data_IF_356011617143
#
_entry.id   IF_356011617143
#
_cell.length_a   1.000
_cell.length_b   1.000
_cell.length_c   1.000
_cell.angle_alpha   90.00
_cell.angle_beta   90.00
_cell.angle_gamma   90.00
#
_symmetry.space_group_name_H-M   'P 1'
#
loop_
_entity.id
_entity.type
_entity.pdbx_description
1 polymer ?
#
# COMPACT_ATOMS: atom_id res chain seq x y z
N UNK A 1 8.45 -19.42 52.93
CA UNK A 1 8.10 -18.42 52.18
C UNK A 1 8.65 -18.40 51.07
N UNK A 2 7.57 -18.59 49.27
CA UNK A 2 7.56 -18.63 48.55
C UNK A 2 8.19 -17.67 47.82
N UNK A 3 9.16 -17.34 46.61
CA UNK A 3 9.56 -16.20 45.66
C UNK A 3 9.33 -16.74 44.25
N UNK A 4 7.78 -17.02 44.60
CA UNK A 4 7.72 -16.67 42.72
C UNK A 4 7.77 -15.47 41.92
N UNK A 5 8.79 -15.40 41.68
CA UNK A 5 9.02 -14.33 40.46
C UNK A 5 8.00 -14.87 39.32
N UNK A 6 6.83 -14.84 38.97
CA UNK A 6 6.28 -14.75 37.61
C UNK A 6 6.67 -13.61 36.72
N UNK A 7 7.64 -13.70 35.92
CA UNK A 7 7.85 -13.20 34.83
C UNK A 7 6.51 -13.08 33.85
N UNK A 8 5.73 -12.09 34.29
CA UNK A 8 4.23 -12.08 33.16
C UNK A 8 4.73 -11.62 31.83
N UNK A 9 4.27 -12.62 31.04
CA UNK A 9 4.61 -12.43 29.71
C UNK A 9 4.18 -10.98 28.97
N UNK A 10 4.74 -10.41 28.81
CA UNK A 10 4.65 -8.99 27.94
C UNK A 10 3.38 -9.19 27.47
N UNK A 11 2.42 -9.21 26.78
CA UNK A 11 1.49 -9.93 25.96
C UNK A 11 1.59 -8.32 25.23
N UNK A 12 1.94 -9.46 24.12
CA UNK A 12 2.42 -8.56 22.58
C UNK A 12 1.05 -8.23 21.70
N UNK A 13 0.57 -7.13 22.14
CA UNK A 13 -0.65 -6.63 21.82
C UNK A 13 -0.59 -6.50 20.01
N UNK A 14 -1.13 -8.04 19.49
CA UNK A 14 -1.09 -8.31 18.25
C UNK A 14 -1.30 -7.40 17.72
N UNK A 15 -0.39 -7.11 16.87
CA UNK A 15 -1.09 -5.99 15.96
C UNK A 15 -2.15 -6.87 13.99
N UNK A 16 -1.60 -7.88 14.45
CA UNK A 16 -2.59 -8.85 13.56
C UNK A 16 -4.09 -8.88 13.34
N UNK A 17 -4.46 -9.27 14.63
CA UNK A 17 -6.21 -8.92 14.50
C UNK A 17 -6.97 -7.43 14.21
N UNK A 18 -5.92 -6.33 14.67
CA UNK A 18 -5.98 -5.24 14.30
C UNK A 18 -6.08 -4.47 13.24
N UNK A 19 -4.80 -5.04 12.27
CA UNK A 19 -4.69 -5.20 10.86
C UNK A 19 -6.05 -5.90 9.75
N UNK A 20 -6.00 -6.75 10.60
CA UNK A 20 -6.79 -7.66 9.56
C UNK A 20 -8.37 -6.86 9.93
N UNK A 21 -8.69 -6.37 10.74
CA UNK A 21 -10.17 -5.80 10.98
C UNK A 21 -10.33 -4.56 10.98
N UNK A 22 -8.98 -4.02 10.46
CA UNK A 22 -8.95 -2.43 10.04
C UNK A 22 -8.75 -2.67 8.06
N UNK A 23 -8.16 -3.40 7.51
CA UNK A 23 -8.02 -3.24 5.96
C UNK A 23 -9.20 -4.25 5.47
N UNK A 24 -9.45 -5.90 6.12
CA UNK A 24 -9.92 -6.61 5.68
C UNK A 24 -11.28 -6.52 5.87
N UNK A 25 -12.04 -5.57 7.14
CA UNK A 25 -13.22 -5.54 7.30
C UNK A 25 -14.06 -3.93 6.79
N UNK A 26 -12.75 -2.93 6.88
CA UNK A 26 -13.71 -2.32 6.03
C UNK A 26 -13.23 -1.39 4.65
N UNK A 27 -12.08 -1.71 4.13
CA UNK A 27 -11.67 -2.03 2.55
C UNK A 27 -11.74 -3.26 2.18
N UNK A 28 -12.31 -4.27 2.52
CA UNK A 28 -12.20 -5.58 1.85
C UNK A 28 -11.29 -6.45 1.38
N UNK A 29 -9.80 -5.50 2.15
CA UNK A 29 -8.71 -5.78 1.42
C UNK A 29 -8.14 -7.08 2.03
N UNK A 30 -7.57 -8.45 1.00
CA UNK A 30 -6.87 -9.36 1.66
C UNK A 30 -5.56 -8.48 2.32
N UNK A 31 -5.46 -9.68 3.05
CA UNK A 31 -3.81 -9.54 3.46
C UNK A 31 -3.34 -10.61 3.77
N UNK A 32 -1.67 -10.65 3.73
CA UNK A 32 -0.82 -11.76 3.88
C UNK A 32 0.09 -11.21 5.06
N UNK A 33 -0.13 -12.12 6.34
CA UNK A 33 1.31 -11.84 6.98
C UNK A 33 2.67 -12.94 6.84
N UNK A 34 3.95 -12.31 6.68
CA UNK A 34 5.03 -12.54 7.14
C UNK A 34 5.60 -12.23 8.34
N UNK A 35 5.80 -12.78 9.53
CA UNK A 35 5.70 -12.73 10.51
C UNK A 35 5.60 -11.65 10.85
N UNK A 36 5.79 -10.22 11.34
CA UNK A 36 5.00 -8.78 11.84
C UNK A 36 4.58 -8.25 10.65
N UNK A 37 4.96 -8.45 9.87
CA UNK A 37 4.90 -7.61 8.44
C UNK A 37 3.68 -8.14 7.89
N UNK A 38 2.89 -7.02 7.69
CA UNK A 38 1.52 -7.24 6.83
C UNK A 38 1.85 -6.91 5.19
N UNK A 39 0.96 -7.44 4.44
CA UNK A 39 1.37 -7.14 2.96
C UNK A 39 -0.29 -7.53 2.35
N UNK A 40 -0.46 -6.14 1.81
CA UNK A 40 -1.83 -6.35 1.17
C UNK A 40 -1.61 -7.38 -0.09
N UNK A 41 -2.60 -8.36 -0.35
CA UNK A 41 -2.71 -9.02 -1.78
C UNK A 41 -3.23 -8.16 -2.94
N UNK A 42 -2.34 -7.71 -4.12
CA UNK A 42 -3.04 -7.42 -5.05
C UNK A 42 -4.15 -8.11 -6.33
N UNK A 43 -5.18 -8.26 -5.64
CA UNK A 43 -6.49 -8.97 -5.97
C UNK A 43 -7.48 -8.60 -5.91
N UNK A 44 -8.82 -9.06 -6.38
CA UNK A 44 -9.80 -8.94 -6.35
C UNK A 44 -10.00 -7.01 -6.66
N UNK A 45 -9.49 -7.15 -8.17
CA UNK A 45 -9.78 -5.72 -8.77
C UNK A 45 -8.69 -4.79 -8.33
N UNK A 46 -8.12 -5.07 -7.07
CA UNK A 46 -6.56 -3.91 -7.00
C UNK A 46 -5.61 -4.53 -7.37
N UNK A 47 -4.70 -3.70 -7.92
CA UNK A 47 -3.46 -3.01 -8.74
C UNK A 47 -2.58 -1.99 -7.62
N UNK A 48 -1.72 -2.15 -7.80
CA UNK A 48 -0.81 -0.51 -7.64
C UNK A 48 -0.07 -0.08 -8.51
N UNK A 49 0.24 1.19 -8.89
CA UNK A 49 1.01 1.91 -10.01
C UNK A 49 2.12 1.98 -9.20
N UNK A 50 3.70 1.69 -9.71
CA UNK A 50 4.93 1.80 -8.59
C UNK A 50 5.42 2.95 -9.92
N UNK A 51 6.19 4.22 -9.26
CA UNK A 51 6.93 4.80 -9.82
C UNK A 51 8.13 5.57 -9.11
N UNK A 52 9.23 5.98 -9.93
CA UNK A 52 10.14 6.21 -8.52
C UNK A 52 10.05 7.68 -7.49
N UNK A 53 10.18 7.44 -6.35
CA UNK A 53 9.90 8.31 -5.35
C UNK A 53 10.03 9.65 -5.95
N UNK A 54 10.96 9.75 -6.40
CA UNK A 54 11.25 11.53 -6.83
C UNK A 54 9.85 12.13 -7.66
N UNK A 55 9.10 11.46 -8.48
CA UNK A 55 8.07 12.00 -9.10
C UNK A 55 6.67 11.76 -8.31
N UNK A 56 6.75 10.81 -7.36
CA UNK A 56 5.94 10.84 -6.67
C UNK A 56 4.67 12.08 -6.02
N UNK A 57 5.32 13.12 -5.61
CA UNK A 57 4.58 14.08 -4.86
C UNK A 57 4.06 14.92 -6.18
N UNK A 58 4.47 15.01 -7.17
CA UNK A 58 4.05 16.03 -8.49
C UNK A 58 2.84 15.13 -8.53
N UNK A 59 2.86 13.27 -9.02
CA UNK A 59 1.48 12.27 -9.05
C UNK A 59 0.35 12.65 -8.44
N UNK A 60 0.89 12.48 -7.52
CA UNK A 60 -0.29 12.67 -6.20
C UNK A 60 -0.55 14.04 -6.11
N UNK A 61 -0.32 14.98 -6.51
CA UNK A 61 -1.01 16.34 -6.37
C UNK A 61 -1.89 16.67 -7.70
N UNK A 62 -1.48 15.80 -9.01
CA UNK A 62 -2.39 15.55 -9.82
C UNK A 62 -3.44 15.00 -9.47
N UNK A 63 -3.24 13.56 -9.23
CA UNK A 63 -4.82 13.07 -8.90
C UNK A 63 -5.79 13.53 -7.86
N UNK A 64 -5.27 14.54 -6.42
CA UNK A 64 -5.91 15.27 -5.56
C UNK A 64 -6.54 16.58 -6.53
N UNK A 65 -5.93 16.86 -7.51
CA UNK A 65 -6.32 18.02 -8.06
C UNK A 65 -7.98 17.61 -9.13
N UNK A 66 -7.56 16.69 -9.37
CA UNK A 66 -8.47 15.88 -10.09
C UNK A 66 -9.49 15.25 -9.66
N UNK A 67 -9.54 15.27 -7.93
CA UNK A 67 -10.52 14.61 -7.19
C UNK A 67 -10.29 13.43 -7.19
N UNK A 68 -9.40 12.54 -7.62
CA UNK A 68 -9.16 11.12 -7.95
C UNK A 68 -8.01 11.05 -6.80
N UNK A 69 -7.30 11.22 -5.51
CA UNK A 69 -7.04 10.86 -4.74
C UNK A 69 -7.44 9.51 -4.14
N UNK A 70 -6.09 8.71 -3.55
CA UNK A 70 -5.67 7.42 -3.20
C UNK A 70 -5.02 7.27 -2.16
N UNK A 71 -4.84 5.80 -1.74
CA UNK A 71 -3.76 5.40 -0.96
C UNK A 71 -2.36 5.28 -1.61
N UNK A 72 -1.85 5.56 -1.06
CA UNK A 72 -0.58 5.84 -1.48
C UNK A 72 0.53 5.37 -0.70
N UNK A 73 1.92 4.75 -0.69
CA UNK A 73 2.66 4.37 -0.11
C UNK A 73 4.16 4.48 -0.42
N UNK A 74 5.26 5.37 0.52
CA UNK A 74 7.05 4.88 -0.13
C UNK A 74 6.92 3.73 0.17
N UNK A 75 7.94 2.73 -0.91
CA UNK A 75 8.14 1.47 -0.44
C UNK A 75 9.69 1.48 -0.78
N UNK A 76 10.18 0.75 -0.13
CA UNK A 76 11.98 0.22 -0.29
C UNK A 76 12.15 -1.06 -1.41
N UNK A 77 12.07 -0.76 -2.33
CA UNK A 77 12.46 -2.11 -3.12
C UNK A 77 14.24 -1.99 -3.83
N UNK A 78 14.45 -3.08 -4.40
CA UNK A 78 15.62 -3.20 -4.94
C UNK A 78 16.38 -2.28 -5.86
N UNK A 79 15.37 -2.01 -6.50
CA UNK A 79 15.41 -0.80 -7.55
C UNK A 79 15.55 0.45 -6.79
N UNK A 80 15.71 1.07 -5.63
CA UNK A 80 14.96 2.12 -4.62
C UNK A 80 14.02 2.50 -4.30
N UNK A 81 13.63 3.60 -4.13
CA UNK A 81 12.62 4.33 -3.36
C UNK A 81 11.61 4.39 -3.96
N UNK A 82 10.73 4.10 -3.78
CA UNK A 82 9.49 3.90 -5.44
C UNK A 82 8.45 4.25 -4.08
N UNK A 83 7.04 5.04 -5.01
CA UNK A 83 5.93 5.25 -4.05
C UNK A 83 5.06 3.94 -5.33
N UNK A 84 4.08 3.60 -4.60
CA UNK A 84 2.95 2.48 -5.08
C UNK A 84 1.92 3.10 -4.76
N UNK A 85 1.06 3.65 -5.54
CA UNK A 85 -0.36 3.98 -5.45
C UNK A 85 -1.17 2.81 -5.78
N UNK A 86 -2.41 2.91 -4.89
CA UNK A 86 -3.82 1.74 -5.15
C UNK A 86 -4.56 1.97 -5.98
N UNK A 87 -5.00 1.35 -7.08
CA UNK A 87 -5.96 1.62 -7.66
C UNK A 87 -6.88 0.60 -8.13
N UNK A 88 -8.13 0.40 -8.56
CA UNK A 88 -8.71 -0.49 -9.52
C UNK A 88 -8.42 -0.86 -10.55
N UNK A 89 -8.77 -1.76 -10.72
CA UNK A 89 -8.40 -1.93 -12.46
C UNK A 89 -9.93 -2.47 -13.33
N UNK A 90 -9.32 -1.57 -14.73
CA UNK A 90 -11.47 -1.40 -14.99
C UNK A 90 -11.41 -3.03 -16.26
N UNK A 91 -10.55 -4.08 -15.30
CA UNK A 91 -10.57 -5.08 -16.41
C UNK A 91 -9.35 -5.42 -17.24
N UNK A 92 -8.89 -4.13 -17.71
CA UNK A 92 -7.42 -4.61 -18.60
C UNK A 92 -6.39 -3.96 -17.81
N UNK A 93 -4.84 -4.51 -17.93
CA UNK A 93 -3.75 -4.63 -17.11
C UNK A 93 -3.46 -3.97 -18.26
N UNK A 94 -2.39 -2.82 -18.84
CA UNK A 94 -1.74 -2.12 -19.67
C UNK A 94 -0.46 -3.06 -19.94
N UNK A 95 -0.04 -3.62 -21.35
CA UNK A 95 1.50 -4.08 -21.52
C UNK A 95 2.31 -3.61 -20.94
N UNK A 96 3.62 -4.10 -20.34
CA UNK A 96 4.44 -3.17 -20.23
C UNK A 96 5.09 -2.06 -21.13
N UNK A 97 5.21 -2.49 -22.10
CA UNK A 97 5.47 -1.44 -23.39
C UNK A 97 4.71 -0.33 -23.63
N UNK A 98 3.60 0.37 -23.37
CA UNK A 98 2.73 0.75 -23.52
C UNK A 98 2.44 1.79 -22.11
N UNK A 99 3.46 1.31 -20.83
CA UNK A 99 3.32 2.21 -19.27
C UNK A 99 4.56 3.54 -19.66
N UNK A 100 4.40 4.47 -19.04
CA UNK A 100 5.46 5.30 -19.17
C UNK A 100 7.05 5.19 -18.30
N UNK A 101 8.29 5.39 -18.75
CA UNK A 101 9.44 5.12 -18.38
C UNK A 101 8.97 4.76 -17.24
N UNK A 102 9.89 3.49 -16.30
CA UNK A 102 10.29 3.67 -15.01
C UNK A 102 8.61 3.13 -14.07
N UNK A 103 7.32 3.22 -14.62
CA UNK A 103 6.14 3.03 -14.53
C UNK A 103 5.90 1.37 -13.97
N UNK A 104 5.72 0.78 -13.48
CA UNK A 104 5.19 -0.60 -13.33
C UNK A 104 3.70 -0.71 -12.61
N UNK A 105 3.30 -1.31 -12.89
CA UNK A 105 2.12 -1.80 -12.43
C UNK A 105 1.48 -3.63 -11.95
N UNK A 106 1.78 -3.41 -10.35
CA UNK A 106 1.50 -4.48 -9.99
C UNK A 106 0.20 -5.01 -9.71
N UNK A 107 -0.15 -6.80 -9.53
CA UNK A 107 -1.29 -7.02 -9.89
C UNK A 107 -1.24 -8.33 -9.43
N UNK A 108 -2.31 -8.97 -9.47
CA UNK A 108 -2.24 -10.68 -9.87
C UNK A 108 -2.01 -11.27 -8.71
N UNK A 109 -2.10 -10.89 -7.48
CA UNK A 109 -1.86 -11.57 -6.01
C UNK A 109 -0.53 -11.04 -6.25
N UNK A 110 -0.06 -9.90 -6.42
CA UNK A 110 1.75 -9.52 -6.35
C UNK A 110 1.38 -8.91 -4.41
N UNK A 111 2.35 -9.46 -3.51
CA UNK A 111 1.96 -8.95 -1.97
C UNK A 111 2.78 -7.45 -1.59
N UNK A 112 2.56 -6.46 -1.47
CA UNK A 112 2.57 -5.25 -1.28
C UNK A 112 2.98 -4.87 0.22
N UNK A 113 3.93 -4.33 0.79
CA UNK A 113 3.80 -4.23 2.05
C UNK A 113 2.96 -2.82 2.28
N UNK A 114 2.55 -3.26 3.19
CA UNK A 114 1.88 -2.50 4.37
C UNK A 114 2.75 -1.71 5.10
N UNK A 115 2.51 -0.18 5.56
CA UNK A 115 2.86 0.59 6.75
C UNK A 115 2.66 -0.51 8.10
N UNK A 116 3.60 -0.27 8.67
CA UNK A 116 3.13 -0.75 10.42
C UNK A 116 3.43 0.19 11.66
N UNK A 117 2.51 0.66 12.02
CA UNK A 117 3.20 1.79 13.90
C UNK A 117 4.20 0.97 14.12
N UNK A 118 4.54 0.41 13.64
CA UNK A 118 6.00 0.44 14.73
C UNK A 118 7.19 1.02 15.02
N UNK A 119 7.29 2.02 14.44
CA UNK A 119 8.37 3.10 14.92
C UNK A 119 9.15 2.59 14.44
N UNK A 120 10.01 1.92 13.98
CA UNK A 120 11.87 0.85 13.59
C UNK A 120 11.84 1.36 12.39
N UNK A 121 13.36 1.92 12.64
CA UNK A 121 13.85 2.23 11.19
C UNK A 121 14.09 1.36 9.96
N UNK A 122 13.29 0.27 9.87
CA UNK A 122 13.04 -0.79 9.43
C UNK A 122 11.81 -0.94 8.45
N UNK A 123 11.46 0.08 8.49
CA UNK A 123 9.48 -0.02 7.73
C UNK A 123 9.77 0.28 6.39
N UNK A 124 10.01 -1.01 5.49
CA UNK A 124 9.78 -1.19 4.34
C UNK A 124 8.84 -0.25 3.36
N UNK A 125 7.81 0.08 4.59
CA UNK A 125 6.73 1.01 3.94
C UNK A 125 6.24 1.97 4.76
N UNK A 126 5.49 3.15 4.25
CA UNK A 126 5.27 4.05 4.75
C UNK A 126 4.05 5.01 3.91
N UNK A 127 3.25 5.35 4.68
CA UNK A 127 1.93 5.79 3.81
C UNK A 127 2.00 7.29 3.78
N UNK A 128 2.23 7.71 2.53
CA UNK A 128 2.16 8.91 1.86
C UNK A 128 0.95 9.72 1.91
N UNK A 129 -0.50 8.32 1.74
CA UNK A 129 -1.90 8.90 1.49
C UNK A 129 -2.23 7.47 1.96
N UNK A 130 -2.52 7.77 3.49
CA UNK A 130 -3.00 6.57 4.11
C UNK A 130 -4.77 6.47 3.92
N UNK A 131 -5.51 5.75 3.76
CA UNK A 131 -6.73 4.96 3.30
C UNK A 131 -7.38 5.69 4.33
N UNK A 132 -8.70 6.17 3.92
CA UNK A 132 -9.66 6.77 4.75
C UNK A 132 -11.10 5.75 4.16
N UNK A 133 -11.09 5.03 5.71
CA UNK A 133 -12.54 4.99 5.93
C UNK A 133 -13.73 5.36 5.52
N UNK A 134 -14.23 7.29 5.98
CA UNK A 134 -14.92 7.68 4.61
C UNK A 134 -14.38 7.99 3.45
N UNK A 135 -13.93 7.43 2.71
CA UNK A 135 -13.56 7.34 1.28
C UNK A 135 -12.87 6.31 1.14
N UNK A 136 -13.70 5.08 0.85
CA UNK A 136 -12.95 4.24 0.65
C UNK A 136 -13.20 3.59 -1.05
N UNK A 137 -13.55 4.08 -1.67
CA UNK A 137 -13.45 3.99 -3.25
C UNK A 137 -11.56 4.33 -3.92
N UNK A 138 -10.68 3.33 -4.56
CA UNK A 138 -9.64 3.51 -4.93
C UNK A 138 -10.12 4.75 -6.42
N UNK A 139 -8.79 5.40 -7.15
CA UNK A 139 -8.76 5.48 -8.21
C UNK A 139 -8.93 4.38 -9.20
N UNK A 140 -9.37 4.22 -10.41
CA UNK A 140 -9.07 4.30 -11.52
C UNK A 140 -7.19 3.65 -11.95
N UNK A 141 -7.42 2.72 -12.67
CA UNK A 141 -5.85 2.41 -12.75
C UNK A 141 -5.98 3.44 -14.08
N UNK A 142 -6.63 4.16 -14.99
CA UNK A 142 -6.06 4.88 -16.19
C UNK A 142 -6.46 6.32 -15.12
N UNK A 143 -6.82 6.79 -14.36
CA UNK A 143 -6.88 7.77 -13.73
C UNK A 143 -5.45 7.89 -13.03
N UNK A 144 -4.91 7.28 -12.68
CA UNK A 144 -3.47 6.68 -12.10
C UNK A 144 -2.34 7.19 -13.17
N UNK A 145 -2.58 6.39 -13.92
CA UNK A 145 -1.30 6.19 -15.54
C UNK A 145 -1.88 7.99 -16.11
N UNK A 146 -2.76 8.24 -16.03
CA UNK A 146 -2.97 9.81 -16.68
C UNK A 146 -2.33 10.93 -15.59
N UNK A 147 -2.08 10.82 -14.94
CA UNK A 147 -1.32 11.42 -13.78
C UNK A 147 0.00 11.32 -14.08
N UNK A 148 0.37 10.35 -13.85
CA UNK A 148 1.69 9.59 -14.01
C UNK A 148 2.28 10.39 -15.84
N UNK A 149 1.62 10.45 -16.70
CA UNK A 149 1.49 11.22 -17.96
C UNK A 149 2.31 12.77 -17.92
N UNK A 150 3.22 13.08 -18.48
CA UNK A 150 3.39 14.57 -18.23
C UNK A 150 2.73 15.20 -19.09
N UNK A 151 2.15 16.43 -19.06
CA UNK A 151 1.22 16.84 -20.08
C UNK A 151 2.08 17.61 -20.86
#
# INVERSE_FOLDING_TARGET
>A
MSLDHQVLPIESRSIRPRGDAFYGRLFGWSLKWRGPQPFLVLEGGICAVTLPKINGAQVLSRLADTGCGGPAMAVLTQQGPRVAILAETDGLIPPRISLPQHVEVLAWGTLLPLPTDSGRAEAHAEWLSAPDPRERWLPSLDAVLAAVRPR
#
